data_IF_700420766781
#
_entry.id   IF_700420766781
#
_cell.length_a   1.000
_cell.length_b   1.000
_cell.length_c   1.000
_cell.angle_alpha   90.00
_cell.angle_beta   90.00
_cell.angle_gamma   90.00
#
_symmetry.space_group_name_H-M   'P 1'
#
loop_
_entity.id
_entity.type
_entity.pdbx_description
1 polymer ?
#
# COMPACT_ATOMS: atom_id res chain seq x y z
N UNK A 1 2.32 4.70 -10.59
CA UNK A 1 2.84 3.25 -10.81
C UNK A 1 2.70 2.15 -10.05
N UNK A 2 2.39 1.17 -10.68
CA UNK A 2 2.42 -0.09 -9.71
C UNK A 2 3.39 -1.62 -9.69
N UNK A 3 4.33 -1.63 -8.79
CA UNK A 3 5.27 -3.24 -9.29
C UNK A 3 4.87 -4.15 -7.94
N UNK A 4 5.19 -5.67 -8.71
CA UNK A 4 4.79 -6.44 -7.71
C UNK A 4 6.38 -7.44 -7.83
N UNK A 5 6.84 -8.36 -6.40
CA UNK A 5 7.95 -9.00 -6.70
C UNK A 5 7.21 -10.12 -7.73
N UNK A 6 8.32 -11.46 -7.97
CA UNK A 6 7.40 -12.35 -8.93
C UNK A 6 6.98 -12.89 -8.35
N UNK A 7 7.02 -13.59 -7.10
CA UNK A 7 6.34 -14.57 -6.42
C UNK A 7 4.81 -13.92 -5.59
N UNK A 8 4.68 -12.24 -5.92
CA UNK A 8 3.69 -11.67 -5.86
C UNK A 8 3.33 -11.14 -4.28
N UNK A 9 4.13 -11.48 -3.54
CA UNK A 9 4.39 -11.51 -2.13
C UNK A 9 4.34 -9.94 -1.31
N UNK A 10 4.96 -9.10 -2.25
CA UNK A 10 4.81 -7.98 -2.17
C UNK A 10 4.57 -6.96 -3.01
N UNK A 11 4.10 -5.86 -3.27
CA UNK A 11 3.36 -5.03 -3.64
C UNK A 11 3.94 -3.79 -3.50
N UNK A 12 4.19 -2.50 -4.48
CA UNK A 12 4.16 -1.14 -4.56
C UNK A 12 3.25 -0.54 -5.26
N UNK A 13 2.39 0.48 -5.05
CA UNK A 13 1.75 1.53 -5.59
C UNK A 13 2.82 2.99 -5.66
N UNK A 14 2.97 3.80 -6.56
CA UNK A 14 4.09 4.77 -6.75
C UNK A 14 2.66 5.77 -6.43
N UNK A 15 3.00 7.05 -5.75
CA UNK A 15 2.06 8.38 -5.91
C UNK A 15 3.05 9.19 -6.73
N UNK A 16 3.50 9.61 -7.26
CA UNK A 16 4.33 11.30 -7.15
C UNK A 16 3.68 12.36 -7.23
N UNK A 17 2.33 12.26 -6.82
CA UNK A 17 1.76 13.74 -6.57
C UNK A 17 0.47 12.84 -5.94
N UNK A 18 0.07 13.38 -4.58
CA UNK A 18 -0.90 12.64 -3.21
C UNK A 18 -2.10 12.38 -3.95
N UNK A 19 -2.96 11.21 -3.30
CA UNK A 19 -4.19 10.75 -3.76
C UNK A 19 -4.40 9.30 -3.28
N UNK A 20 -5.05 8.93 -3.76
CA UNK A 20 -6.36 7.40 -3.49
C UNK A 20 -6.25 6.55 -4.19
N UNK A 21 -5.86 4.70 -3.89
CA UNK A 21 -6.15 4.47 -4.94
C UNK A 21 -7.16 3.06 -4.09
N UNK A 22 -8.06 2.61 -4.67
CA UNK A 22 -8.89 1.43 -4.86
C UNK A 22 -7.94 -0.08 -5.27
N UNK A 23 -8.20 -0.79 -4.14
CA UNK A 23 -7.21 -2.34 -4.55
C UNK A 23 -8.27 -3.14 -4.16
N UNK A 24 -8.32 -4.37 -5.48
CA UNK A 24 -9.41 -5.58 -5.19
C UNK A 24 -8.28 -6.25 -4.48
N UNK A 25 -8.40 -6.53 -3.25
CA UNK A 25 -7.78 -8.07 -2.06
C UNK A 25 -8.81 -8.94 -2.06
N UNK A 26 -8.01 -10.04 -1.34
CA UNK A 26 -9.11 -11.23 -0.87
C UNK A 26 -9.61 -10.61 0.25
N UNK A 27 -10.78 -11.22 0.42
CA UNK A 27 -11.88 -11.16 1.84
C UNK A 27 -10.59 -10.69 3.15
N UNK A 28 -9.95 -11.77 3.43
CA UNK A 28 -8.74 -11.75 4.13
C UNK A 28 -7.57 -11.48 3.76
N UNK A 29 -6.95 -9.89 3.48
CA UNK A 29 -5.49 -9.72 3.41
C UNK A 29 -4.90 -10.17 4.68
N UNK A 30 -3.89 -11.47 4.56
CA UNK A 30 -3.19 -10.98 5.50
C UNK A 30 -1.78 -10.56 5.47
N UNK A 31 -1.72 -8.93 4.70
CA UNK A 31 -0.88 -8.32 4.42
C UNK A 31 -0.87 -7.15 5.13
N UNK A 32 0.28 -6.50 5.18
CA UNK A 32 0.79 -5.86 6.36
C UNK A 32 0.82 -4.45 5.00
N UNK A 33 0.45 -3.18 5.22
CA UNK A 33 0.06 -2.11 4.96
C UNK A 33 0.57 -1.13 5.47
N UNK A 34 1.94 -0.16 4.43
CA UNK A 34 2.55 0.64 5.12
C UNK A 34 3.03 2.28 3.86
N UNK A 35 3.48 3.62 4.24
CA UNK A 35 3.47 3.96 3.42
C UNK A 35 5.01 4.68 3.39
N UNK A 36 5.47 4.48 2.53
CA UNK A 36 6.94 5.25 2.39
C UNK A 36 7.29 6.63 1.62
N UNK A 37 7.91 7.24 2.57
CA UNK A 37 8.59 8.87 2.02
C UNK A 37 9.53 8.41 1.26
N UNK A 38 9.28 8.63 0.58
CA UNK A 38 10.62 8.64 -0.86
C UNK A 38 11.78 9.48 -0.65
N UNK A 39 11.08 11.02 -0.17
CA UNK A 39 12.02 12.09 -0.37
C UNK A 39 12.94 11.94 1.35
N UNK A 40 12.24 11.12 2.76
CA UNK A 40 12.94 11.23 3.84
C UNK A 40 12.78 9.84 4.49
N UNK A 41 12.81 9.05 3.78
CA UNK A 41 13.29 7.28 3.86
C UNK A 41 12.23 6.93 5.04
N UNK A 42 11.50 7.45 5.30
CA UNK A 42 10.46 7.27 6.63
C UNK A 42 9.43 5.80 6.31
N UNK A 43 9.50 5.57 7.23
CA UNK A 43 7.33 4.02 7.27
C UNK A 43 6.69 4.60 7.79
N UNK A 44 5.68 4.74 7.65
CA UNK A 44 4.82 4.61 8.57
C UNK A 44 3.41 3.67 8.34
N UNK A 45 2.32 3.50 9.00
CA UNK A 45 1.74 2.97 9.23
C UNK A 45 0.53 2.95 7.92
N UNK A 46 0.25 2.26 7.00
CA UNK A 46 -0.81 2.47 6.43
C UNK A 46 -2.34 2.40 7.32
N UNK A 47 -3.71 3.09 6.49
CA UNK A 47 -4.68 2.80 7.17
C UNK A 47 -5.69 2.07 5.79
N UNK A 48 -5.89 1.38 5.58
CA UNK A 48 -7.02 1.08 4.48
C UNK A 48 -8.28 0.69 5.01
N UNK A 49 -8.98 1.53 4.17
CA UNK A 49 -10.58 1.76 4.36
C UNK A 49 -11.37 0.12 3.56
N UNK A 50 -11.39 -0.83 4.12
CA UNK A 50 -12.40 -1.71 3.53
C UNK A 50 -14.17 -1.24 2.94
N UNK A 51 -13.90 -1.06 1.78
CA UNK A 51 -15.53 -1.14 0.62
C UNK A 51 -15.70 -2.21 0.02
N UNK A 52 -16.62 -3.49 0.83
CA UNK A 52 -16.86 -4.16 0.04
C UNK A 52 -15.88 -5.29 -0.04
N UNK A 53 -15.73 -5.25 -1.21
CA UNK A 53 -14.32 -6.45 -1.40
C UNK A 53 -13.15 -5.82 -2.34
N UNK A 54 -13.10 -4.56 -1.97
CA UNK A 54 -11.99 -3.43 -2.12
C UNK A 54 -11.73 -2.72 -0.96
N UNK A 55 -10.44 -2.55 -1.11
CA UNK A 55 -9.61 -1.92 0.73
C UNK A 55 -8.65 -0.10 -0.55
N UNK A 56 -9.67 0.71 0.04
CA UNK A 56 -9.28 2.33 -0.03
C UNK A 56 -7.93 2.83 0.75
N UNK A 57 -6.92 2.87 0.27
CA UNK A 57 -5.48 4.07 0.70
C UNK A 57 -5.67 5.41 0.43
N UNK A 58 -5.57 6.21 1.03
CA UNK A 58 -5.22 7.70 0.91
C UNK A 58 -4.03 8.24 1.32
N UNK A 59 -3.00 8.70 0.62
CA UNK A 59 -1.88 9.44 0.66
C UNK A 59 -1.86 10.21 2.13
N UNK A 60 -0.60 9.92 2.66
CA UNK A 60 -0.88 11.45 4.19
C UNK A 60 -1.03 12.87 3.35
N UNK A 61 -0.59 13.02 2.32
CA UNK A 61 -0.75 14.18 2.07
C UNK A 61 -0.44 14.60 0.47
N UNK A 62 -0.05 15.65 -0.33
CA UNK A 62 0.13 15.59 -1.53
C UNK A 62 1.38 15.78 -2.62
N UNK A 63 2.11 14.72 -1.35
CA UNK A 63 3.68 15.15 -2.13
C UNK A 63 3.53 13.20 -2.60
N UNK A 64 4.77 13.22 -3.21
CA UNK A 64 5.39 11.33 -3.21
C UNK A 64 5.08 11.15 -2.39
N UNK A 65 4.66 9.55 -2.41
CA UNK A 65 4.57 8.47 -1.48
C UNK A 65 4.31 7.15 -2.06
N UNK A 66 4.71 5.88 -1.37
CA UNK A 66 4.67 4.83 -1.93
C UNK A 66 4.26 3.82 -1.23
N UNK A 67 2.99 3.33 -1.24
CA UNK A 67 2.03 2.21 -0.64
C UNK A 67 3.14 0.67 -1.14
N UNK A 68 3.25 0.37 0.19
CA UNK A 68 3.85 -0.84 0.28
C UNK A 68 2.69 -2.05 1.10
N UNK A 69 2.26 -3.00 0.28
CA UNK A 69 1.58 -4.01 0.88
C UNK A 69 2.33 -5.22 1.07
N UNK A 70 2.88 -6.13 2.18
CA UNK A 70 3.47 -7.48 2.10
C UNK A 70 2.37 -8.29 3.00
N UNK A 71 2.76 -9.45 2.34
CA UNK A 71 2.14 -10.28 3.00
C UNK A 71 2.85 -10.79 4.14
N UNK A 72 2.21 -10.83 5.27
CA UNK A 72 2.67 -11.30 6.62
C UNK A 72 3.49 -12.67 6.15
N UNK A 73 4.96 -12.27 6.82
CA UNK A 73 5.37 -13.62 7.12
C UNK A 73 4.75 -14.71 8.21
N UNK A 74 4.41 -15.54 7.73
CA UNK A 74 3.99 -16.90 8.82
C UNK A 74 5.09 -16.92 9.80
N UNK A 75 5.59 -16.68 11.03
CA UNK A 75 6.76 -16.97 12.04
C UNK A 75 5.87 -18.51 12.74
#
# INVERSE_FOLDING_TARGET
>A
LCMSTQERDAFLVYFPVGGRVSLNLPEEPDSEDSWFDPRTGKIEQASGIVEGKKIGFETPDKEDWVLILQKRSQS
#
